data_IF_895763376045
#
_entry.id   IF_895763376045
#
_cell.length_a   1.000
_cell.length_b   1.000
_cell.length_c   1.000
_cell.angle_alpha   90.00
_cell.angle_beta   90.00
_cell.angle_gamma   90.00
#
_symmetry.space_group_name_H-M   'P 1'
#
loop_
_entity.id
_entity.type
_entity.pdbx_description
1 polymer ?
#
# COMPACT_ATOMS: atom_id res chain seq x y z
N UNK A 1 4.61 -7.78 6.50
CA UNK A 1 4.75 -6.35 5.66
C UNK A 1 4.98 -6.22 3.98
N UNK A 2 4.56 -6.41 3.52
CA UNK A 2 5.19 -5.85 2.13
C UNK A 2 4.35 -4.97 1.50
N UNK A 3 4.87 -3.41 2.06
CA UNK A 3 4.94 -2.44 0.96
C UNK A 3 5.81 -1.11 2.01
N UNK A 4 5.70 -0.10 1.23
CA UNK A 4 7.10 0.71 1.96
C UNK A 4 6.54 1.89 1.58
N UNK A 5 7.03 3.46 2.77
CA UNK A 5 7.11 4.49 2.33
C UNK A 5 7.84 5.03 1.07
N UNK A 6 6.97 6.50 0.72
CA UNK A 6 7.74 7.12 -0.33
C UNK A 6 7.17 8.71 -0.32
N UNK A 7 7.85 9.43 -1.01
CA UNK A 7 7.65 10.64 -1.27
C UNK A 7 5.81 10.87 -1.23
N UNK A 8 5.39 10.39 -1.73
CA UNK A 8 4.20 10.34 -2.61
C UNK A 8 2.61 9.42 -1.69
N UNK A 9 3.01 8.91 -0.77
CA UNK A 9 2.48 8.05 -0.19
C UNK A 9 3.01 6.46 0.39
N UNK A 10 2.07 5.60 0.01
CA UNK A 10 3.08 4.23 0.53
C UNK A 10 2.63 3.44 -0.87
N UNK A 11 3.50 2.72 -0.84
CA UNK A 11 3.86 1.54 -1.86
C UNK A 11 3.31 -0.01 -1.04
N UNK A 12 2.38 -0.41 -1.80
CA UNK A 12 1.23 -1.39 -1.16
C UNK A 12 1.55 -2.68 -2.36
N UNK A 13 1.77 -3.93 -1.54
CA UNK A 13 2.02 -4.87 -2.48
C UNK A 13 0.80 -5.81 -2.81
N UNK A 14 0.32 -5.76 -3.82
CA UNK A 14 -1.12 -6.40 -3.87
C UNK A 14 -1.53 -6.80 -5.26
N UNK A 15 -1.61 -8.72 -4.91
CA UNK A 15 -1.60 -9.39 -6.41
C UNK A 15 -0.31 -9.84 -7.21
N UNK A 16 0.64 -9.12 -7.15
CA UNK A 16 2.08 -9.56 -7.69
C UNK A 16 2.73 -8.37 -7.91
N UNK A 17 1.57 -7.03 -7.33
CA UNK A 17 2.16 -5.50 -8.13
C UNK A 17 2.45 -4.65 -7.09
N UNK A 18 3.53 -3.42 -7.02
CA UNK A 18 3.04 -2.46 -6.00
C UNK A 18 2.20 -1.50 -6.59
N UNK A 19 1.13 -0.89 -5.78
CA UNK A 19 0.49 0.35 -5.81
C UNK A 19 0.12 0.90 -5.28
N UNK A 20 -0.23 2.33 -5.28
CA UNK A 20 0.34 3.61 -4.76
C UNK A 20 -1.02 3.71 -3.48
N UNK A 21 -0.80 3.99 -2.60
CA UNK A 21 -2.03 4.52 -1.23
C UNK A 21 -1.39 5.44 -0.96
N UNK A 22 -2.36 6.59 -0.75
CA UNK A 22 -2.34 7.87 0.20
C UNK A 22 -1.41 7.15 1.33
N UNK A 23 -1.56 6.67 2.19
CA UNK A 23 -0.82 5.89 3.55
C UNK A 23 -0.72 4.52 3.67
N UNK A 24 0.01 4.29 4.69
CA UNK A 24 0.11 2.66 5.09
C UNK A 24 -1.28 2.16 5.45
N UNK A 25 -2.07 3.21 6.20
CA UNK A 25 -3.13 2.76 6.84
C UNK A 25 -4.25 2.57 5.61
N UNK A 26 -4.54 3.22 4.75
CA UNK A 26 -5.67 2.58 3.12
C UNK A 26 -5.23 1.37 2.45
N UNK A 27 -3.52 1.41 2.63
CA UNK A 27 -3.50 0.03 1.89
C UNK A 27 -4.07 -1.41 2.49
N UNK A 28 -3.87 -0.73 4.40
CA UNK A 28 -3.91 -1.93 5.23
C UNK A 28 -5.93 -1.90 4.72
N UNK A 29 -6.62 -0.62 4.89
CA UNK A 29 -8.16 -0.77 4.84
C UNK A 29 -8.00 -1.56 3.34
N UNK A 30 -7.58 -1.47 2.98
CA UNK A 30 -7.81 -2.05 1.37
C UNK A 30 -7.60 -3.83 1.27
N UNK A 31 -6.70 -3.80 2.08
CA UNK A 31 -6.10 -5.60 2.02
C UNK A 31 -7.00 -6.28 3.15
N UNK A 32 -8.18 -5.32 4.10
CA UNK A 32 -9.05 -6.48 5.30
C UNK A 32 -10.13 -6.40 4.38
N UNK A 33 -10.87 -5.67 3.16
CA UNK A 33 -11.78 -5.98 1.97
C UNK A 33 -11.38 -7.24 1.08
#
# INVERSE_FOLDING_TARGET
MKGYNTSNGYMGYVEGKYILFASEQEYFEFMED
#
